data_IF_131157429688
#
_entry.id   IF_131157429688
#
_cell.length_a   1.000
_cell.length_b   1.000
_cell.length_c   1.000
_cell.angle_alpha   90.00
_cell.angle_beta   90.00
_cell.angle_gamma   90.00
#
_symmetry.space_group_name_H-M   'P 1'
#
loop_
_entity.id
_entity.type
_entity.pdbx_description
1 polymer ?
#
# COMPACT_ATOMS: atom_id res chain seq x y z
N UNK A 1 31.90 18.64 -15.15
CA UNK A 1 30.34 18.53 -14.69
C UNK A 1 30.30 17.20 -14.77
N UNK A 2 29.70 16.34 -13.44
CA UNK A 2 29.00 14.70 -13.88
C UNK A 2 27.98 15.09 -14.76
N UNK A 3 27.53 14.14 -15.80
CA UNK A 3 26.63 14.37 -16.75
C UNK A 3 24.88 14.54 -15.61
N UNK A 4 24.22 14.56 -16.02
CA UNK A 4 22.56 15.10 -15.35
C UNK A 4 22.24 13.61 -15.31
N UNK A 5 21.99 13.26 -14.39
CA UNK A 5 21.12 12.14 -14.33
C UNK A 5 19.62 12.41 -14.18
N UNK A 6 19.01 11.68 -15.18
CA UNK A 6 17.41 11.96 -15.66
C UNK A 6 16.62 10.66 -15.18
N UNK A 7 15.82 11.00 -14.15
CA UNK A 7 14.44 9.96 -13.35
C UNK A 7 13.30 10.63 -14.28
N UNK A 8 12.82 9.28 -14.46
CA UNK A 8 10.75 9.50 -14.61
C UNK A 8 10.28 9.14 -13.39
N UNK A 9 9.58 9.95 -13.28
CA UNK A 9 9.04 9.45 -11.95
C UNK A 9 7.40 9.04 -12.84
N UNK A 10 6.53 7.99 -12.34
CA UNK A 10 5.43 7.59 -12.16
C UNK A 10 4.77 6.52 -11.50
N UNK A 11 3.40 6.79 -11.65
CA UNK A 11 2.37 5.69 -10.76
C UNK A 11 1.14 5.53 -11.28
N UNK A 12 0.40 4.49 -10.73
CA UNK A 12 -0.80 4.32 -10.37
C UNK A 12 -1.06 3.51 -9.28
N UNK A 13 -1.49 4.69 -8.64
CA UNK A 13 -1.47 4.52 -6.65
C UNK A 13 -3.25 3.37 -6.09
N UNK A 14 -3.51 2.74 -6.00
CA UNK A 14 -4.81 1.78 -5.91
C UNK A 14 -4.57 0.59 -4.53
N UNK A 15 -5.31 0.33 -3.64
CA UNK A 15 -5.36 -0.66 -2.99
C UNK A 15 -6.76 -1.11 -3.04
N UNK A 16 -7.06 -2.83 -3.92
CA UNK A 16 -8.19 -3.39 -4.82
C UNK A 16 -8.44 -4.03 -4.04
N UNK A 17 -9.56 -3.87 -2.94
CA UNK A 17 -10.75 -4.58 -2.55
C UNK A 17 -11.27 -5.91 -3.66
N UNK A 18 -11.07 -6.98 -4.11
CA UNK A 18 -11.88 -7.55 -5.19
C UNK A 18 -13.24 -7.99 -4.70
N UNK A 19 -13.30 -7.55 -3.40
CA UNK A 19 -14.92 -8.23 -3.06
C UNK A 19 -15.92 -7.33 -2.73
N UNK A 20 -14.93 -6.13 -3.01
CA UNK A 20 -16.02 -4.80 -3.21
C UNK A 20 -16.97 -4.65 -4.78
N UNK A 21 -17.80 -4.83 -4.51
CA UNK A 21 -19.20 -4.32 -5.57
C UNK A 21 -19.36 -2.92 -6.40
N UNK A 22 -18.24 -2.25 -6.18
CA UNK A 22 -18.29 -1.20 -6.64
C UNK A 22 -16.58 -0.76 -7.22
N UNK A 23 -16.47 -0.72 -8.43
CA UNK A 23 -15.82 -1.36 -9.28
C UNK A 23 -14.36 0.69 -9.92
N UNK A 24 -13.26 0.41 -9.05
CA UNK A 24 -12.83 1.78 -9.99
C UNK A 24 -12.68 1.93 -11.10
N UNK A 25 -13.53 2.98 -11.51
CA UNK A 25 -13.27 3.53 -13.28
C UNK A 25 -12.73 4.41 -13.56
N UNK A 26 -12.64 4.78 -14.64
CA UNK A 26 -11.50 6.21 -14.78
C UNK A 26 -11.61 7.39 -14.08
N UNK A 27 -12.97 7.50 -13.88
CA UNK A 27 -13.33 8.61 -13.11
C UNK A 27 -13.75 8.89 -11.26
N UNK A 28 -13.51 7.25 -11.04
CA UNK A 28 -12.88 7.64 -9.60
C UNK A 28 -11.14 8.03 -9.13
N UNK A 29 -10.26 8.27 -10.48
CA UNK A 29 -8.77 8.38 -10.03
C UNK A 29 -9.14 9.87 -10.21
N UNK A 30 -8.30 10.36 -9.41
CA UNK A 30 -7.74 11.98 -9.54
C UNK A 30 -6.49 11.75 -10.38
N UNK A 31 -5.82 12.13 -11.45
CA UNK A 31 -4.90 12.02 -12.35
C UNK A 31 -4.02 13.18 -12.14
N UNK A 32 -2.96 13.61 -12.17
CA UNK A 32 -2.07 14.52 -12.18
C UNK A 32 -0.54 14.09 -12.84
N UNK A 33 -0.48 15.13 -13.64
CA UNK A 33 0.64 15.36 -14.75
C UNK A 33 1.87 16.58 -14.19
N UNK A 34 2.57 16.48 -14.62
CA UNK A 34 4.47 16.90 -14.52
C UNK A 34 4.33 17.46 -13.52
N UNK A 35 4.25 18.96 -13.44
CA UNK A 35 4.20 19.62 -12.57
C UNK A 35 3.53 19.41 -11.37
N UNK A 36 2.13 19.27 -11.83
CA UNK A 36 1.13 18.75 -10.81
C UNK A 36 1.25 17.89 -9.80
N UNK A 37 2.14 16.70 -10.30
CA UNK A 37 2.39 16.01 -9.12
C UNK A 37 3.55 16.53 -7.95
N UNK A 38 4.42 17.97 -8.88
CA UNK A 38 5.57 18.61 -7.73
C UNK A 38 4.15 19.69 -6.51
N UNK A 39 3.80 20.56 -7.41
CA UNK A 39 3.12 20.91 -6.25
C UNK A 39 1.62 20.46 -5.60
N UNK A 40 1.08 18.92 -5.90
CA UNK A 40 0.44 18.49 -4.48
C UNK A 40 1.36 17.80 -3.45
N UNK A 41 2.39 16.64 -4.46
CA UNK A 41 3.05 16.06 -3.60
C UNK A 41 4.54 16.57 -3.16
N UNK A 42 4.93 17.42 -3.51
CA UNK A 42 6.19 17.64 -3.16
C UNK A 42 6.85 18.04 -1.78
N UNK A 43 6.05 18.65 -1.18
CA UNK A 43 6.20 19.14 0.10
C UNK A 43 5.10 18.15 1.51
N UNK A 44 4.76 17.17 1.00
CA UNK A 44 4.20 15.78 1.38
C UNK A 44 4.89 14.80 2.39
N UNK A 45 4.53 14.00 2.84
CA UNK A 45 4.85 12.38 3.39
C UNK A 45 4.71 11.42 2.61
N UNK A 46 4.26 11.66 1.73
CA UNK A 46 4.21 10.41 0.53
C UNK A 46 5.09 9.88 -0.49
N UNK A 47 5.61 8.85 -1.10
CA UNK A 47 6.19 8.37 -2.28
C UNK A 47 6.79 9.13 -2.68
N UNK A 48 5.74 9.89 -3.50
CA UNK A 48 6.01 10.98 -5.24
C UNK A 48 6.97 11.96 -3.94
N UNK A 49 6.99 12.53 -2.12
CA UNK A 49 7.05 13.14 -2.43
C UNK A 49 9.35 12.66 -1.99
N UNK A 50 9.21 11.61 -1.44
CA UNK A 50 10.08 10.89 -1.24
C UNK A 50 11.14 10.90 -2.33
N UNK A 51 10.73 10.51 -3.42
CA UNK A 51 10.94 10.45 -5.13
C UNK A 51 11.49 11.75 -5.22
N UNK A 52 10.79 12.96 -5.72
CA UNK A 52 10.70 14.40 -5.61
C UNK A 52 12.28 14.64 -4.72
N UNK A 53 12.15 14.32 -3.88
CA UNK A 53 13.49 14.95 -2.56
C UNK A 53 14.72 14.52 -2.35
N UNK A 54 15.10 13.17 -3.89
CA UNK A 54 16.24 12.58 -3.63
C UNK A 54 17.32 14.08 -4.41
N UNK A 55 16.70 14.81 -5.45
CA UNK A 55 17.49 16.07 -6.14
C UNK A 55 18.05 16.76 -5.25
N UNK A 56 18.03 17.22 -3.82
CA UNK A 56 18.17 17.21 -3.10
C UNK A 56 19.39 16.89 -2.41
N UNK A 57 19.74 15.38 -2.85
CA UNK A 57 21.01 14.80 -2.29
C UNK A 57 22.02 14.94 -3.15
N UNK A 58 21.63 14.94 -4.42
CA UNK A 58 22.20 14.66 -5.63
C UNK A 58 22.12 16.05 -6.55
N UNK A 59 23.55 17.14 -6.80
CA UNK A 59 23.66 18.22 -7.32
C UNK A 59 23.31 17.92 -9.11
N UNK A 60 23.51 16.74 -9.16
CA UNK A 60 23.63 16.31 -10.40
C UNK A 60 22.44 15.53 -11.03
N UNK A 61 21.32 15.44 -9.86
CA UNK A 61 19.58 14.36 -10.30
C UNK A 61 18.78 15.10 -10.55
N UNK A 62 17.98 15.04 -11.54
CA UNK A 62 17.04 15.48 -11.84
C UNK A 62 15.65 14.34 -11.74
N UNK A 63 14.57 14.60 -10.97
CA UNK A 63 13.16 13.46 -11.42
C UNK A 63 12.34 14.91 -12.49
N UNK A 64 11.98 13.80 -13.09
CA UNK A 64 11.09 14.21 -13.79
C UNK A 64 9.68 13.60 -13.44
N UNK A 65 8.51 13.96 -13.21
CA UNK A 65 7.23 13.48 -12.83
C UNK A 65 6.37 13.64 -14.33
N UNK A 66 5.69 12.57 -15.01
CA UNK A 66 5.07 11.97 -15.79
C UNK A 66 4.00 12.36 -15.64
N UNK A 67 3.27 11.06 -14.50
CA UNK A 67 1.79 10.93 -14.69
C UNK A 67 1.85 10.14 -13.02
N UNK A 68 0.90 10.73 -12.23
CA UNK A 68 0.28 9.57 -11.30
C UNK A 68 -1.48 9.87 -11.11
N UNK A 69 -1.59 8.28 -11.23
CA UNK A 69 -2.74 8.06 -10.94
C UNK A 69 -3.23 7.53 -9.56
N UNK A 70 -4.29 8.07 -8.85
CA UNK A 70 -4.62 8.13 -7.12
C UNK A 70 -6.20 7.74 -7.34
N UNK A 71 -6.68 6.68 -6.90
CA UNK A 71 -8.14 6.96 -5.76
C UNK A 71 -7.30 5.87 -4.49
N UNK A 72 -8.55 6.55 -3.68
CA UNK A 72 -8.37 5.68 -2.39
C UNK A 72 -8.66 3.58 -2.65
N UNK A 73 -9.25 3.42 -1.74
CA UNK A 73 -9.43 1.66 -2.36
C UNK A 73 -10.88 1.28 -2.08
N UNK A 74 -10.61 0.77 -3.07
CA UNK A 74 -11.96 0.32 -3.52
C UNK A 74 -11.86 -0.86 -4.24
N UNK A 75 -13.24 -1.25 -5.24
CA UNK A 75 -12.88 -2.81 -6.13
C UNK A 75 -12.33 -2.29 -7.27
N UNK A 76 -12.49 -3.44 -8.04
CA UNK A 76 -11.57 -4.12 -8.96
C UNK A 76 -11.62 -2.57 -10.52
N UNK A 77 -10.36 -2.07 -10.85
CA UNK A 77 -9.62 -1.66 -11.71
C UNK A 77 -9.97 -1.99 -12.85
N UNK A 78 -11.15 -1.04 -13.58
CA UNK A 78 -12.07 -1.26 -14.77
C UNK A 78 -11.00 -1.59 -15.83
N UNK A 79 -10.88 -2.21 -17.02
CA UNK A 79 -10.01 -2.91 -17.90
C UNK A 79 -9.83 -1.21 -19.21
N UNK A 80 -11.03 -0.64 -19.19
CA UNK A 80 -11.10 0.71 -19.80
C UNK A 80 -10.15 1.76 -19.21
N UNK A 81 -9.75 2.06 -17.54
CA UNK A 81 -9.22 2.81 -16.72
C UNK A 81 -8.09 1.99 -16.14
N UNK A 82 -7.43 1.20 -16.66
CA UNK A 82 -6.29 0.50 -16.61
C UNK A 82 -5.60 0.87 -18.25
N UNK A 83 -6.34 0.44 -19.37
CA UNK A 83 -5.89 0.80 -20.38
C UNK A 83 -5.42 2.22 -20.57
N UNK A 84 -6.37 2.76 -20.48
CA UNK A 84 -5.97 4.45 -20.49
C UNK A 84 -5.34 5.25 -19.68
N UNK A 85 -5.08 4.91 -18.41
CA UNK A 85 -4.26 5.30 -16.89
C UNK A 85 -2.67 4.65 -17.44
N UNK A 86 -2.59 3.55 -17.64
CA UNK A 86 -1.58 2.67 -17.91
C UNK A 86 -0.49 3.33 -19.41
N UNK A 87 -1.60 3.02 -20.33
CA UNK A 87 -1.43 3.54 -22.07
C UNK A 87 -0.87 5.03 -21.75
N UNK A 88 -1.23 6.11 -20.99
CA UNK A 88 -0.66 7.16 -20.65
C UNK A 88 0.49 7.12 -20.17
N UNK A 89 0.63 6.56 -18.99
CA UNK A 89 2.13 6.30 -18.50
C UNK A 89 3.15 5.47 -19.36
N UNK A 90 2.99 4.65 -20.06
CA UNK A 90 3.96 4.38 -20.84
C UNK A 90 4.05 5.47 -22.31
N UNK A 91 3.08 6.45 -22.85
CA UNK A 91 3.61 7.11 -23.74
C UNK A 91 3.83 8.02 -23.31
N UNK A 92 3.99 8.41 -22.17
CA UNK A 92 5.09 9.24 -21.50
C UNK A 92 6.26 8.88 -21.54
N UNK A 93 6.59 8.01 -20.91
CA UNK A 93 8.22 7.14 -20.90
C UNK A 93 8.44 6.46 -21.98
N UNK A 94 7.79 6.66 -22.97
CA UNK A 94 8.60 6.45 -24.40
C UNK A 94 8.53 7.87 -25.13
N UNK A 95 7.76 9.06 -24.94
CA UNK A 95 8.10 9.87 -25.56
C UNK A 95 8.73 11.16 -25.04
N UNK A 96 9.67 10.78 -24.08
CA UNK A 96 9.82 12.06 -23.15
C UNK A 96 11.51 10.85 -22.68
N UNK A 97 11.43 10.00 -23.13
CA UNK A 97 13.21 9.42 -22.49
C UNK A 97 14.08 10.27 -23.71
N UNK A 98 15.67 9.70 -23.49
CA UNK A 98 15.68 8.23 -22.52
C UNK A 98 16.05 9.00 -21.49
N UNK A 99 15.81 7.75 -20.45
CA UNK A 99 16.19 7.90 -18.79
C UNK A 99 17.43 6.78 -18.59
N UNK A 100 17.63 7.79 -17.42
CA UNK A 100 18.92 7.48 -17.41
C UNK A 100 18.82 6.10 -15.53
N UNK A 101 16.73 6.21 -15.27
CA UNK A 101 16.54 5.54 -14.66
C UNK A 101 15.07 6.02 -14.37
N UNK A 102 14.29 4.68 -13.45
CA UNK A 102 12.63 4.70 -13.43
C UNK A 102 12.45 4.90 -12.07
N UNK A 103 11.37 5.56 -11.32
CA UNK A 103 11.23 5.80 -9.79
C UNK A 103 9.30 5.44 -10.16
N UNK A 104 9.14 4.24 -9.61
CA UNK A 104 7.54 3.88 -9.70
C UNK A 104 6.45 3.91 -8.11
N UNK A 105 5.97 4.90 -8.56
CA UNK A 105 5.11 4.77 -7.21
C UNK A 105 4.12 4.23 -7.34
N UNK A 106 3.70 2.74 -7.19
CA UNK A 106 2.76 2.02 -7.42
C UNK A 106 2.34 1.91 -5.41
N UNK A 107 1.54 1.34 -5.45
CA UNK A 107 0.85 0.26 -4.19
C UNK A 107 1.11 -0.78 -3.81
N UNK A 108 1.30 -1.38 -4.74
CA UNK A 108 1.83 -3.37 -5.09
C UNK A 108 0.49 -4.14 -4.24
N UNK A 109 -1.00 -3.43 -4.49
CA UNK A 109 -2.18 -4.02 -4.18
C UNK A 109 -3.18 -3.73 -4.85
N UNK A 110 -2.38 -3.33 -6.21
CA UNK A 110 -3.83 -2.64 -7.39
C UNK A 110 -3.86 -4.34 -7.85
N UNK A 111 -5.40 -4.08 -8.44
CA UNK A 111 -6.22 -5.29 -9.33
C UNK A 111 -6.79 -4.93 -10.30
N UNK A 112 -6.52 -5.19 -11.52
CA UNK A 112 -7.64 -4.92 -12.66
C UNK A 112 -8.49 -6.20 -12.82
N UNK A 113 -9.24 -5.80 -13.87
CA UNK A 113 -9.93 -7.10 -14.69
C UNK A 113 -9.24 -7.95 -15.43
N UNK A 114 -8.17 -7.27 -15.87
CA UNK A 114 -7.59 -8.38 -16.84
C UNK A 114 -5.83 -8.39 -16.35
N UNK A 115 -5.72 -8.13 -15.15
CA UNK A 115 -4.32 -8.34 -14.38
C UNK A 115 -4.41 -8.31 -12.83
N UNK A 116 -4.09 -9.73 -12.17
CA UNK A 116 -4.49 -9.62 -11.15
C UNK A 116 -3.25 -9.16 -10.27
N UNK A 117 -2.08 -9.56 -10.69
CA UNK A 117 -0.85 -8.46 -10.57
C UNK A 117 -0.87 -6.76 -11.38
N UNK A 118 -1.68 -6.49 -11.34
CA UNK A 118 -1.57 -4.84 -11.80
C UNK A 118 -0.12 -4.21 -12.01
N UNK A 119 0.02 -4.14 -10.46
CA UNK A 119 1.63 -3.76 -10.23
C UNK A 119 2.62 -4.16 -11.06
N UNK A 120 2.86 -5.20 -10.97
CA UNK A 120 3.61 -6.34 -11.76
C UNK A 120 3.54 -6.10 -13.19
N UNK A 121 2.11 -6.11 -13.65
CA UNK A 121 2.38 -5.84 -14.88
C UNK A 121 2.46 -4.32 -15.47
N UNK A 122 2.37 -3.15 -14.60
CA UNK A 122 2.60 -2.17 -14.93
C UNK A 122 4.53 -2.28 -15.15
N UNK A 123 5.00 -2.45 -13.66
CA UNK A 123 6.68 -3.06 -13.54
C UNK A 123 7.17 -3.71 -15.01
N UNK A 124 6.23 -4.88 -15.55
CA UNK A 124 7.14 -5.49 -16.48
C UNK A 124 6.62 -4.71 -18.01
N UNK A 125 5.90 -3.71 -18.22
CA UNK A 125 5.37 -3.10 -19.16
C UNK A 125 6.63 -1.91 -19.44
N UNK A 126 6.92 -0.77 -18.10
CA UNK A 126 8.31 -0.47 -17.82
C UNK A 126 8.95 -1.05 -18.22
N UNK A 127 9.60 -2.32 -17.25
CA UNK A 127 11.32 -2.74 -17.82
C UNK A 127 11.24 -3.36 -19.50
N UNK A 128 9.95 -3.27 -19.89
CA UNK A 128 10.09 -3.95 -21.70
C UNK A 128 10.29 -2.89 -22.45
N UNK A 129 9.78 -1.73 -22.15
CA UNK A 129 9.92 -0.36 -22.70
C UNK A 129 11.16 0.11 -22.67
N UNK A 130 11.95 0.02 -21.37
CA UNK A 130 13.41 0.87 -20.99
C UNK A 130 14.70 0.03 -21.09
N UNK A 131 14.28 -1.27 -21.27
CA UNK A 131 15.50 -1.95 -20.97
C UNK A 131 16.14 -2.92 -19.90
N UNK A 132 16.86 -3.87 -20.23
CA UNK A 132 17.38 -4.11 -18.75
C UNK A 132 18.77 -3.04 -18.05
N UNK A 133 19.22 -2.23 -18.75
CA UNK A 133 20.24 -1.27 -18.37
C UNK A 133 20.02 -0.09 -17.92
N UNK A 134 18.45 0.02 -17.96
CA UNK A 134 18.00 1.45 -17.49
C UNK A 134 17.25 1.13 -15.83
N UNK A 135 17.74 1.95 -14.80
CA UNK A 135 17.35 0.84 -13.23
C UNK A 135 16.32 1.40 -12.83
N UNK A 136 15.38 0.08 -12.61
CA UNK A 136 13.78 0.80 -12.28
C UNK A 136 13.76 0.58 -10.33
N UNK A 137 13.04 1.45 -10.13
CA UNK A 137 12.82 1.53 -8.23
C UNK A 137 11.51 1.73 -8.27
N UNK A 138 11.05 0.72 -7.11
CA UNK A 138 9.69 0.73 -6.66
C UNK A 138 9.59 0.69 -5.26
N UNK A 139 8.50 1.78 -5.10
CA UNK A 139 8.04 1.76 -3.40
C UNK A 139 6.85 1.47 -3.10
N UNK A 140 6.05 0.57 -2.39
CA UNK A 140 5.39 0.00 -2.38
C UNK A 140 4.61 0.32 -0.73
N UNK A 141 3.46 0.17 -0.80
CA UNK A 141 2.55 0.11 1.05
C UNK A 141 3.15 -1.00 1.67
N UNK A 142 3.22 -0.97 2.39
CA UNK A 142 3.21 -2.16 3.86
C UNK A 142 2.23 -3.20 2.97
N UNK A 143 0.98 -3.27 3.25
CA UNK A 143 0.04 -3.64 2.70
C UNK A 143 0.13 -4.31 1.50
N UNK A 144 1.08 -4.25 0.89
CA UNK A 144 1.60 -4.57 -0.60
C UNK A 144 1.69 -6.35 -0.88
N UNK A 145 1.00 -7.09 -1.74
CA UNK A 145 0.91 -8.35 -2.25
C UNK A 145 1.79 -8.33 -3.22
N UNK A 146 3.65 -8.88 -2.44
CA UNK A 146 4.24 -8.45 -3.41
C UNK A 146 4.90 -10.00 -4.39
N UNK A 147 4.29 -9.27 -5.67
CA UNK A 147 4.75 -10.70 -6.60
C UNK A 147 6.41 -10.70 -6.89
N UNK A 148 6.61 -11.84 -7.84
CA UNK A 148 7.96 -12.20 -8.40
C UNK A 148 8.06 -11.15 -9.49
N UNK A 149 6.65 -11.35 -10.42
CA UNK A 149 6.83 -10.14 -11.25
C UNK A 149 7.46 -8.58 -11.38
N UNK A 150 6.85 -8.09 -9.93
CA UNK A 150 7.52 -6.94 -9.63
C UNK A 150 9.16 -7.04 -9.62
N UNK A 151 9.37 -8.13 -8.53
CA UNK A 151 10.83 -7.92 -8.00
C UNK A 151 11.50 -8.42 -9.53
N UNK A 152 11.18 -9.23 -10.27
CA UNK A 152 11.91 -9.35 -11.42
C UNK A 152 12.05 -8.38 -12.69
N UNK A 153 11.01 -7.10 -12.36
CA UNK A 153 10.82 -6.34 -13.47
C UNK A 153 11.52 -4.83 -12.71
N UNK A 154 12.19 -5.17 -11.56
CA UNK A 154 12.66 -3.79 -10.73
C UNK A 154 14.10 -4.19 -10.22
N UNK A 155 15.05 -2.93 -10.31
CA UNK A 155 16.09 -3.41 -9.69
C UNK A 155 16.32 -3.08 -7.92
N UNK A 156 15.16 -3.27 -7.87
CA UNK A 156 15.08 -1.97 -6.52
C UNK A 156 14.03 -1.91 -5.64
N UNK A 157 13.40 -2.90 -5.10
CA UNK A 157 12.04 -2.94 -4.33
C UNK A 157 12.29 -2.52 -2.53
N UNK A 158 11.25 -1.41 -2.37
CA UNK A 158 11.09 -1.05 -0.81
C UNK A 158 10.04 -0.90 -0.61
N UNK A 159 9.37 -1.14 1.03
CA UNK A 159 7.85 -1.73 1.24
C UNK A 159 8.28 -0.19 3.02
N UNK A 160 7.47 0.44 3.10
CA UNK A 160 7.03 0.92 4.47
C UNK A 160 7.05 -0.29 5.28
N UNK A 161 8.06 0.85 6.30
CA UNK A 161 8.35 -0.44 7.48
C UNK A 161 6.78 0.02 8.71
N UNK A 162 6.19 1.23 8.43
CA UNK A 162 5.14 0.91 9.77
C UNK A 162 3.83 1.56 9.13
N UNK A 163 2.91 0.63 10.40
CA UNK A 163 1.52 0.59 10.15
C UNK A 163 1.16 1.08 11.68
N UNK A 164 0.01 2.18 11.69
CA UNK A 164 0.20 2.80 10.50
C UNK A 164 0.94 3.78 9.81
N UNK A 165 0.78 4.01 8.43
CA UNK A 165 2.05 4.56 7.66
C UNK A 165 2.43 6.01 7.77
N UNK A 166 3.71 6.20 8.42
CA UNK A 166 4.25 7.43 8.73
C UNK A 166 5.75 7.45 7.86
N UNK A 167 6.39 6.40 6.84
CA UNK A 167 7.71 6.19 6.62
C UNK A 167 7.93 6.49 5.41
N UNK A 168 6.55 6.67 4.78
CA UNK A 168 6.53 6.68 3.33
C UNK A 168 7.30 7.04 2.09
N UNK A 169 7.63 8.47 2.78
CA UNK A 169 8.66 9.30 2.36
C UNK A 169 9.95 8.97 2.32
N UNK A 170 10.14 8.25 3.32
CA UNK A 170 11.34 8.08 3.66
C UNK A 170 11.65 6.50 3.33
N UNK A 171 11.28 5.49 2.73
CA UNK A 171 11.35 4.66 2.06
C UNK A 171 11.51 4.67 0.73
N UNK A 172 10.84 5.05 -0.23
CA UNK A 172 10.68 6.01 -1.48
C UNK A 172 12.15 6.80 -1.92
N UNK A 173 12.34 7.64 -0.76
CA UNK A 173 14.11 8.32 -1.20
C UNK A 173 14.59 7.46 -0.76
N UNK A 174 14.85 6.37 0.07
CA UNK A 174 15.92 5.51 0.29
C UNK A 174 15.72 4.46 -1.12
N UNK A 175 15.12 4.13 -2.05
CA UNK A 175 14.66 3.28 -2.84
C UNK A 175 15.17 4.19 -3.99
N UNK A 176 15.37 5.67 -3.95
CA UNK A 176 15.27 6.22 -5.37
C UNK A 176 17.09 6.82 -4.95
N UNK A 177 17.45 7.03 -4.03
CA UNK A 177 19.04 7.04 -3.64
C UNK A 177 20.06 5.63 -3.83
N UNK A 178 18.86 4.25 -3.78
CA UNK A 178 20.07 3.02 -4.27
C UNK A 178 19.39 3.11 -5.61
N UNK A 179 18.71 3.37 -6.54
CA UNK A 179 18.80 3.71 -7.55
C UNK A 179 19.94 4.75 -8.69
N UNK A 180 20.12 5.96 -7.60
CA UNK A 180 21.03 6.50 -8.25
C UNK A 180 22.63 5.69 -8.27
N UNK A 181 22.82 5.50 -6.87
CA UNK A 181 23.87 4.65 -6.66
C UNK A 181 24.10 3.50 -7.50
N UNK A 182 22.79 2.40 -8.00
CA UNK A 182 23.01 1.42 -9.41
C UNK A 182 23.68 2.61 -10.35
N UNK A 183 22.84 3.33 -10.75
CA UNK A 183 23.22 4.14 -12.11
C UNK A 183 24.88 4.90 -12.05
N UNK A 184 25.41 5.61 -11.15
CA UNK A 184 26.78 5.52 -10.82
C UNK A 184 27.53 4.56 -10.96
N UNK A 185 27.08 2.90 -10.97
CA UNK A 185 27.97 2.06 -10.72
C UNK A 185 28.67 1.89 -9.03
N UNK A 186 27.42 2.35 -7.99
CA UNK A 186 28.56 2.08 -6.95
C UNK A 186 28.19 0.80 -5.80
N UNK A 187 26.92 0.41 -6.74
CA UNK A 187 26.34 -0.55 -6.02
C UNK A 187 25.65 -1.87 -7.37
N UNK A 188 25.35 -3.09 -7.01
CA UNK A 188 24.92 -3.49 -8.21
C UNK A 188 24.06 -4.82 -6.90
N UNK A 189 22.59 -4.11 -6.83
CA UNK A 189 21.51 -5.04 -6.12
C UNK A 189 21.58 -6.08 -6.33
N UNK A 190 21.49 -6.97 -5.83
CA UNK A 190 20.29 -8.88 -6.03
C UNK A 190 19.11 -8.46 -4.64
N UNK A 191 18.43 -9.05 -5.60
CA UNK A 191 16.86 -9.30 -4.99
C UNK A 191 16.36 -10.65 -4.26
N UNK A 192 15.56 -11.22 -2.89
CA UNK A 192 15.35 -12.39 -2.83
C UNK A 192 13.91 -11.49 -2.10
N UNK A 193 13.13 -12.48 -2.48
CA UNK A 193 11.68 -12.19 -2.12
C UNK A 193 11.25 -13.84 -1.26
N UNK A 194 10.89 -14.03 -0.54
CA UNK A 194 10.06 -14.86 0.45
C UNK A 194 8.84 -14.90 0.97
N UNK A 195 7.99 -15.63 0.11
CA UNK A 195 6.17 -15.82 0.29
C UNK A 195 6.04 -16.85 0.95
N UNK A 196 5.50 -16.73 2.25
CA UNK A 196 5.42 -17.78 3.09
C UNK A 196 3.54 -18.17 3.20
N UNK A 197 3.06 -19.02 2.84
CA UNK A 197 1.35 -19.17 2.84
C UNK A 197 0.86 -18.75 3.81
N UNK A 198 1.05 -16.99 3.84
CA UNK A 198 0.33 -16.57 5.44
C UNK A 198 -0.20 -15.59 5.30
N UNK A 199 -1.50 -15.45 5.51
CA UNK A 199 -2.45 -14.54 5.12
C UNK A 199 -2.33 -14.28 7.11
N UNK A 200 -2.23 -12.22 7.29
CA UNK A 200 -2.53 -12.38 8.40
C UNK A 200 -3.50 -11.07 9.01
N UNK A 201 -4.67 -11.05 10.16
CA UNK A 201 -5.66 -10.50 9.81
C UNK A 201 -5.15 -8.69 10.45
N UNK A 202 -6.10 -8.16 9.50
CA UNK A 202 -5.99 -6.59 9.58
C UNK A 202 -5.89 -6.06 10.96
N UNK A 203 -6.03 -6.75 12.66
CA UNK A 203 -6.38 -6.15 13.60
C UNK A 203 -4.87 -6.79 14.38
N UNK A 204 -4.30 -7.41 13.74
CA UNK A 204 -2.91 -7.88 14.01
C UNK A 204 -1.57 -7.05 13.03
N UNK A 205 -1.81 -6.07 12.24
CA UNK A 205 -1.14 -5.63 11.64
C UNK A 205 -0.36 -4.23 12.69
N UNK A 206 -0.93 -3.56 13.66
CA UNK A 206 -0.07 -2.73 14.08
C UNK A 206 1.20 -3.13 14.61
N UNK A 207 2.41 -2.16 13.65
CA UNK A 207 3.70 -2.24 13.66
C UNK A 207 4.19 -2.31 15.28
N UNK A 208 3.36 -1.53 16.08
CA UNK A 208 4.01 -0.85 17.60
C UNK A 208 4.11 -1.95 18.42
N UNK A 209 3.20 -3.35 17.95
CA UNK A 209 2.36 -4.30 19.20
C UNK A 209 2.97 -5.81 18.58
N UNK A 210 2.85 -6.46 19.45
CA UNK A 210 3.07 -7.95 19.11
C UNK A 210 1.88 -8.62 18.29
N UNK A 211 2.05 -9.09 17.57
CA UNK A 211 3.27 -10.14 16.95
C UNK A 211 4.10 -9.22 16.16
N UNK A 212 3.53 -7.98 14.96
CA UNK A 212 4.49 -7.56 14.05
C UNK A 212 5.69 -6.64 14.74
N UNK A 213 5.61 -6.27 15.89
CA UNK A 213 6.73 -5.54 16.36
C UNK A 213 7.43 -6.44 16.10
N UNK A 214 7.71 -7.72 17.02
CA UNK A 214 9.02 -8.85 17.00
C UNK A 214 9.24 -9.31 15.14
N UNK A 215 8.33 -9.22 14.21
CA UNK A 215 8.65 -9.15 12.75
C UNK A 215 9.48 -8.07 12.12
N UNK A 216 9.02 -7.04 12.99
CA UNK A 216 9.97 -5.52 12.46
C UNK A 216 11.29 -5.69 13.21
N UNK A 217 11.40 -6.17 14.36
CA UNK A 217 12.93 -6.51 14.92
C UNK A 217 13.11 -7.62 14.36
N UNK A 218 12.91 -8.18 13.85
CA UNK A 218 13.99 -9.29 12.70
C UNK A 218 14.11 -8.73 11.42
N UNK A 219 13.63 -7.84 10.78
CA UNK A 219 13.64 -6.87 9.52
C UNK A 219 15.34 -6.18 10.26
N UNK A 220 15.69 -5.51 11.12
CA UNK A 220 16.12 -4.82 12.02
C UNK A 220 17.84 -5.59 12.16
N UNK A 221 16.93 -6.52 12.44
CA UNK A 221 18.39 -8.09 12.50
C UNK A 221 18.90 -8.43 10.98
N UNK A 222 18.17 -8.32 10.27
CA UNK A 222 18.75 -8.40 8.57
C UNK A 222 19.70 -7.26 7.92
N UNK A 223 19.16 -6.69 8.47
CA UNK A 223 19.83 -5.03 7.92
C UNK A 223 21.24 -4.91 8.62
N UNK A 224 22.00 -5.16 9.91
CA UNK A 224 23.17 -5.74 10.13
C UNK A 224 24.01 -6.56 9.43
N UNK A 225 23.68 -7.69 8.63
CA UNK A 225 24.15 -8.24 7.80
C UNK A 225 25.38 -7.81 7.04
N UNK A 226 26.41 -8.38 6.56
CA UNK A 226 27.52 -8.20 5.85
C UNK A 226 27.05 -7.79 4.03
N UNK A 227 26.60 -6.68 3.77
CA UNK A 227 26.61 -6.75 2.62
C UNK A 227 25.14 -6.55 2.03
N UNK A 228 24.30 -6.74 3.44
CA UNK A 228 22.83 -5.98 3.12
C UNK A 228 22.48 -4.60 2.82
N UNK A 229 22.06 -4.26 1.98
CA UNK A 229 21.88 -2.73 1.93
C UNK A 229 20.16 -2.44 2.20
N UNK A 230 19.35 -3.12 2.15
CA UNK A 230 18.00 -3.13 2.55
C UNK A 230 17.25 -4.31 2.97
N UNK A 231 15.98 -4.30 3.89
CA UNK A 231 15.32 -5.23 3.80
C UNK A 231 13.62 -4.68 4.22
N UNK A 232 12.90 -5.30 3.61
CA UNK A 232 11.40 -4.88 3.87
C UNK A 232 10.85 -6.53 4.38
N UNK A 233 9.48 -5.93 5.12
CA UNK A 233 8.73 -7.08 5.69
C UNK A 233 7.23 -5.98 4.69
N UNK A 234 6.09 -7.14 3.99
CA UNK A 234 5.20 -6.48 3.68
C UNK A 234 3.82 -7.28 4.55
N UNK A 235 3.20 -6.83 4.88
CA UNK A 235 2.24 -7.40 6.14
C UNK A 235 1.16 -8.21 4.83
N UNK A 236 0.67 -7.97 4.01
CA UNK A 236 0.18 -7.90 2.29
C UNK A 236 -1.46 -7.48 2.51
N UNK A 237 -2.41 -7.60 1.64
CA UNK A 237 -3.40 -7.41 1.74
C UNK A 237 -4.62 -7.72 1.75
N UNK A 238 -5.49 -8.52 2.49
CA UNK A 238 -6.04 -10.21 2.69
C UNK A 238 -7.42 -9.85 1.70
N UNK A 239 -7.89 -8.53 1.28
CA UNK A 239 -9.16 -8.54 0.52
C UNK A 239 -8.59 -8.04 -0.56
N UNK A 240 -7.79 -8.91 -1.16
CA UNK A 240 -7.79 -9.00 -2.36
C UNK A 240 -7.43 -10.49 -2.82
N UNK A 241 -8.37 -11.10 -3.82
CA UNK A 241 -8.43 -12.45 -4.00
C UNK A 241 -7.23 -12.74 -5.37
N UNK A 242 -6.06 -13.14 -5.27
CA UNK A 242 -4.81 -13.08 -5.81
C UNK A 242 -4.16 -14.15 -5.51
N UNK A 243 -2.74 -14.51 -6.70
CA UNK A 243 -2.22 -15.26 -6.32
C UNK A 243 -1.51 -15.68 -4.88
N UNK A 244 -0.97 -14.32 -4.94
CA UNK A 244 0.33 -13.44 -4.46
C UNK A 244 0.21 -12.84 -2.86
N UNK A 245 -1.32 -13.08 -2.65
CA UNK A 245 -2.08 -12.85 -1.31
C UNK A 245 -1.18 -13.46 0.15
N UNK A 246 -0.92 -12.35 1.15
CA UNK A 246 0.03 -12.45 2.26
C UNK A 246 1.29 -12.10 2.21
N UNK A 247 1.36 -12.18 3.37
CA UNK A 247 3.25 -11.83 4.06
C UNK A 247 4.09 -12.14 3.05
N UNK A 248 5.20 -11.29 2.56
CA UNK A 248 6.23 -10.80 1.79
C UNK A 248 7.45 -10.36 2.83
N UNK A 249 8.65 -11.19 2.35
CA UNK A 249 10.05 -11.00 3.13
C UNK A 249 10.82 -10.47 2.27
N UNK A 250 11.36 -9.46 1.74
CA UNK A 250 12.59 -8.72 1.09
C UNK A 250 13.94 -9.19 1.21
N UNK A 251 14.74 -9.17 0.70
CA UNK A 251 16.47 -8.89 1.25
C UNK A 251 17.00 -7.77 -0.08
N UNK A 252 17.66 -7.20 -0.12
CA UNK A 252 18.61 -6.33 -1.26
C UNK A 252 19.97 -6.68 -0.60
N UNK A 253 21.08 -7.27 -1.67
CA UNK A 253 21.89 -6.90 -1.02
C UNK A 253 22.99 -6.55 -2.09
N UNK A 254 23.99 -5.93 -2.32
CA UNK A 254 25.29 -5.42 -2.89
C UNK A 254 25.44 -6.38 -3.25
N UNK A 255 25.76 -6.90 -4.21
CA UNK A 255 27.05 -8.43 -4.83
C UNK A 255 28.38 -7.21 -5.44
N UNK A 256 28.58 -6.00 -5.46
CA UNK A 256 29.72 -5.58 -6.06
C UNK A 256 30.63 -5.97 -4.58
N UNK A 257 29.94 -6.00 -3.15
CA UNK A 257 31.11 -5.72 -2.08
C UNK A 257 31.07 -7.21 -1.53
N UNK A 258 30.01 -8.63 -1.83
CA UNK A 258 30.11 -10.02 -2.07
C UNK A 258 30.45 -10.57 -2.71
N UNK A 259 30.62 -10.30 -4.42
CA UNK A 259 29.94 -11.01 -5.18
C UNK A 259 28.93 -11.38 -5.50
N UNK A 260 28.66 -12.10 -6.77
CA UNK A 260 26.76 -12.00 -7.27
C UNK A 260 26.53 -13.61 -6.43
N UNK A 261 26.98 -14.73 -6.30
CA UNK A 261 26.78 -16.10 -5.55
C UNK A 261 26.61 -15.58 -4.23
N UNK A 262 27.44 -15.47 -3.12
CA UNK A 262 27.63 -14.85 -2.09
C UNK A 262 26.40 -13.71 -2.05
N UNK A 263 26.25 -13.05 -2.68
CA UNK A 263 25.38 -11.96 -2.41
C UNK A 263 23.79 -12.59 -2.41
N UNK A 264 23.08 -12.98 -4.03
CA UNK A 264 22.06 -14.03 -4.20
C UNK A 264 21.90 -15.34 -2.85
N UNK A 265 22.93 -15.44 -2.45
CA UNK A 265 22.83 -16.48 -1.24
C UNK A 265 22.43 -15.63 -0.43
N UNK A 266 23.47 -14.92 0.41
CA UNK A 266 22.81 -13.86 1.15
C UNK A 266 21.40 -13.04 1.14
N UNK A 267 20.95 -12.54 0.17
CA UNK A 267 19.79 -12.18 0.10
C UNK A 267 18.53 -13.45 0.33
N UNK A 268 18.66 -14.16 -0.37
CA UNK A 268 17.92 -15.72 0.11
C UNK A 268 18.06 -15.97 1.71
N UNK A 269 18.99 -16.21 2.10
CA UNK A 269 19.18 -16.67 3.73
C UNK A 269 18.27 -15.46 4.78
N UNK A 270 18.31 -14.31 4.47
CA UNK A 270 17.91 -12.77 4.67
C UNK A 270 16.55 -13.08 4.84
N UNK A 271 15.64 -13.16 3.92
CA UNK A 271 14.52 -13.58 3.49
C UNK A 271 14.05 -14.56 3.59
N UNK A 272 14.66 -15.57 3.95
CA UNK A 272 13.69 -17.04 4.47
C UNK A 272 14.10 -16.88 6.18
N UNK A 273 15.21 -16.28 6.78
CA UNK A 273 15.46 -16.38 8.29
C UNK A 273 14.17 -15.42 8.84
N UNK A 274 13.34 -14.47 8.38
CA UNK A 274 12.92 -13.83 8.32
C UNK A 274 10.88 -14.41 8.30
N UNK A 275 10.82 -15.16 7.03
CA UNK A 275 9.59 -15.50 6.54
C UNK A 275 9.01 -16.87 7.95
N UNK A 276 10.82 -17.64 8.30
CA UNK A 276 10.49 -18.93 9.01
C UNK A 276 10.40 -18.14 10.14
N UNK A 277 10.19 -16.99 10.46
CA UNK A 277 9.78 -16.44 12.48
C UNK A 277 8.83 -16.20 11.87
N UNK A 278 8.53 -15.31 11.28
CA UNK A 278 7.17 -14.78 10.92
C UNK A 278 5.98 -16.58 11.01
N UNK A 279 5.88 -17.45 10.16
CA UNK A 279 5.57 -18.26 10.24
C UNK A 279 5.75 -18.86 11.37
N UNK A 280 6.36 -19.26 12.46
CA UNK A 280 6.54 -19.65 13.54
C UNK A 280 5.51 -19.18 14.53
N UNK A 281 5.25 -18.16 13.99
CA UNK A 281 4.21 -17.15 14.84
C UNK A 281 2.73 -16.98 14.30
N UNK A 282 2.56 -17.21 13.19
CA UNK A 282 1.66 -17.51 12.48
C UNK A 282 0.40 -17.58 13.17
N UNK A 283 0.15 -18.45 14.53
CA UNK A 283 -1.26 -18.73 15.85
C UNK A 283 -1.57 -16.86 16.22
N UNK A 284 -0.25 -16.31 16.33
CA UNK A 284 -0.60 -15.05 17.17
C UNK A 284 -1.13 -14.45 16.11
N UNK A 285 -1.31 -14.06 14.87
CA UNK A 285 -2.00 -12.96 13.58
C UNK A 285 -3.51 -13.45 13.67
N UNK A 286 -3.99 -14.38 14.75
CA UNK A 286 -5.27 -14.70 14.56
C UNK A 286 -5.89 -13.31 14.79
N UNK A 287 -7.59 -14.02 15.07
CA UNK A 287 -8.25 -12.27 15.29
C UNK A 287 -8.69 -13.35 16.94
N UNK A 288 -8.28 -12.17 17.90
CA UNK A 288 -8.77 -12.16 19.75
C UNK A 288 -9.44 -10.84 20.07
N UNK A 289 -10.40 -10.28 19.50
CA UNK A 289 -10.76 -8.62 19.28
C UNK A 289 -12.35 -9.40 19.77
N UNK A 290 -12.96 -8.26 20.98
CA UNK A 290 -14.38 -8.67 21.55
C UNK A 290 -15.31 -8.73 19.95
N UNK A 291 -16.30 -9.77 20.41
CA UNK A 291 -17.80 -9.20 19.43
C UNK A 291 -18.70 -8.30 19.45
N UNK A 292 -19.76 -7.54 18.44
CA UNK A 292 -20.27 -5.91 18.79
C UNK A 292 -20.81 -5.70 19.87
N UNK A 293 -21.62 -7.25 20.69
CA UNK A 293 -21.83 -7.36 21.94
C UNK A 293 -21.23 -6.94 22.88
N UNK A 294 -20.28 -7.48 23.24
CA UNK A 294 -19.23 -7.41 24.03
C UNK A 294 -18.27 -5.75 23.94
N UNK A 295 -18.08 -5.90 23.03
CA UNK A 295 -17.48 -4.32 22.63
C UNK A 295 -18.47 -3.18 23.14
N UNK A 296 -19.79 -2.89 22.79
CA UNK A 296 -21.09 -2.25 23.61
C UNK A 296 -21.31 -1.89 24.63
N UNK A 297 -21.56 -3.65 24.92
CA UNK A 297 -21.55 -3.37 26.68
C UNK A 297 -20.25 -2.75 27.57
N UNK A 298 -19.14 -3.30 27.22
CA UNK A 298 -17.35 -2.66 27.67
C UNK A 298 -17.84 -1.16 27.87
N UNK A 299 -18.03 -0.61 26.53
CA UNK A 299 -18.21 0.92 26.49
C UNK A 299 -19.05 1.27 27.26
N UNK A 300 -20.46 0.75 27.14
CA UNK A 300 -21.62 1.64 28.28
C UNK A 300 -21.37 1.07 29.43
N UNK A 301 -20.27 0.27 30.05
CA UNK A 301 -20.12 0.29 31.46
C UNK A 301 -18.95 0.99 32.29
N UNK A 302 -18.21 1.03 31.18
CA UNK A 302 -16.75 2.19 31.54
C UNK A 302 -17.20 3.65 31.36
N UNK A 303 -18.56 4.06 30.41
CA UNK A 303 -18.16 5.06 30.18
C UNK A 303 -18.94 6.15 31.37
N UNK A 304 -18.62 6.85 31.88
CA UNK A 304 -19.15 8.13 32.75
C UNK A 304 -19.63 9.31 32.86
N UNK A 305 -20.12 10.32 32.70
CA UNK A 305 -20.12 11.22 32.96
C UNK A 305 -19.03 12.51 33.03
N UNK A 306 -19.13 13.08 31.43
CA UNK A 306 -17.65 13.91 31.52
C UNK A 306 -16.22 12.94 30.79
N UNK A 307 -16.73 11.77 30.57
CA UNK A 307 -15.32 11.21 30.02
C UNK A 307 -15.55 11.50 28.27
N UNK A 308 -14.16 11.05 28.13
CA UNK A 308 -13.80 10.95 26.20
C UNK A 308 -15.01 10.20 25.45
N UNK A 309 -15.33 10.14 24.51
CA UNK A 309 -16.23 9.20 23.89
C UNK A 309 -15.48 7.87 23.47
N UNK A 310 -16.03 6.74 23.59
CA UNK A 310 -15.20 5.63 23.45
C UNK A 310 -15.25 5.03 22.08
N UNK A 311 -14.26 4.73 21.60
CA UNK A 311 -13.97 4.82 19.70
C UNK A 311 -14.06 3.65 20.04
N UNK A 312 -15.28 3.04 18.85
CA UNK A 312 -15.43 1.31 18.62
C UNK A 312 -15.22 1.70 16.84
N UNK A 313 -13.95 0.93 16.37
CA UNK A 313 -14.04 0.49 15.25
C UNK A 313 -14.98 -0.78 14.51
N UNK A 314 -15.24 -0.11 13.28
CA UNK A 314 -15.83 -1.73 12.53
C UNK A 314 -14.90 -1.90 11.75
N UNK A 315 -14.27 -3.05 11.97
CA UNK A 315 -13.05 -3.63 11.34
C UNK A 315 -13.59 -4.21 9.90
N UNK A 316 -14.84 -4.82 10.30
CA UNK A 316 -15.77 -5.90 9.35
C UNK A 316 -15.81 -4.89 8.00
N UNK A 317 -16.40 -3.46 8.50
CA UNK A 317 -16.23 -2.22 7.30
C UNK A 317 -15.72 -1.08 7.63
N UNK A 318 -14.35 -1.60 7.09
CA UNK A 318 -12.90 -1.00 7.45
C UNK A 318 -13.26 0.13 5.74
N UNK A 319 -13.16 1.19 5.64
CA UNK A 319 -12.86 2.08 4.29
C UNK A 319 -11.93 1.95 3.71
N UNK A 320 -10.64 1.86 4.68
CA UNK A 320 -9.38 1.92 4.26
C UNK A 320 -8.97 1.01 3.53
N UNK A 321 -9.67 -0.16 3.54
CA UNK A 321 -9.84 -1.47 2.93
C UNK A 321 -10.49 -1.55 2.21
N UNK A 322 -11.64 -0.38 1.75
CA UNK A 322 -12.10 -0.44 0.34
C UNK A 322 -13.34 -0.96 0.79
N UNK A 323 -13.89 -1.07 1.84
CA UNK A 323 -15.53 -1.63 2.20
C UNK A 323 -16.30 -0.21 1.50
N UNK A 324 -17.47 -0.66 2.09
CA UNK A 324 -18.53 0.24 1.66
C UNK A 324 -19.35 1.55 2.24
N UNK A 325 -18.68 0.95 3.58
CA UNK A 325 -18.73 2.68 4.59
C UNK A 325 -20.26 1.88 5.03
N UNK A 326 -21.31 1.58 4.90
CA UNK A 326 -22.66 1.70 4.94
C UNK A 326 -22.74 0.12 6.50
N UNK A 327 -22.29 -0.38 7.11
CA UNK A 327 -22.35 -1.66 7.55
C UNK A 327 -23.03 -1.06 8.88
N UNK A 328 -24.65 -1.88 9.37
CA UNK A 328 -25.29 -1.63 9.81
C UNK A 328 -25.36 -2.53 11.39
N UNK A 329 -24.48 -3.59 11.44
CA UNK A 329 -24.07 -4.24 12.02
C UNK A 329 -23.72 -4.15 13.33
N UNK A 330 -23.01 -2.94 14.10
CA UNK A 330 -23.13 -2.33 15.28
C UNK A 330 -23.91 -1.24 15.71
N UNK A 331 -24.91 -0.82 14.81
CA UNK A 331 -26.22 0.11 15.19
C UNK A 331 -26.90 -1.20 15.23
N UNK A 332 -27.56 -2.08 14.88
CA UNK A 332 -28.65 -3.09 15.14
C UNK A 332 -28.22 -3.89 16.76
N UNK A 333 -27.34 -4.17 17.24
CA UNK A 333 -26.87 -4.76 18.22
C UNK A 333 -26.80 -3.08 19.41
N UNK A 334 -26.47 -2.51 18.77
CA UNK A 334 -26.66 -1.29 19.63
C UNK A 334 -27.96 -0.67 20.37
N UNK A 335 -28.67 -0.82 19.34
CA UNK A 335 -30.21 -0.76 19.41
C UNK A 335 -31.02 -2.09 20.10
N UNK A 336 -30.60 -3.03 19.40
CA UNK A 336 -31.09 -4.62 20.31
C UNK A 336 -30.56 -4.57 22.34
N UNK A 337 -29.45 -4.16 22.67
CA UNK A 337 -29.30 -3.99 23.74
C UNK A 337 -29.26 -2.66 24.67
N UNK A 338 -30.11 -2.03 23.58
CA UNK A 338 -30.96 -0.38 24.46
C UNK A 338 -29.68 0.03 24.94
N UNK A 339 -28.04 0.44 24.26
CA UNK A 339 -27.32 1.73 24.17
C UNK A 339 -27.71 2.82 24.28
N UNK A 340 -27.42 3.84 25.03
CA UNK A 340 -28.15 5.26 24.80
C UNK A 340 -26.41 5.70 24.73
N UNK A 341 -26.29 7.31 24.27
CA UNK A 341 -25.27 7.75 23.55
C UNK A 341 -24.21 7.38 22.86
N UNK A 342 -25.12 6.68 21.85
CA UNK A 342 -24.20 5.86 20.44
C UNK A 342 -24.27 7.75 19.29
N UNK A 343 -22.82 7.32 18.82
CA UNK A 343 -22.83 7.61 17.39
C UNK A 343 -22.48 6.67 16.86
N UNK A 344 -22.94 7.37 14.80
CA UNK A 344 -21.71 6.09 14.17
C UNK A 344 -21.77 6.71 12.73
N UNK A 345 -21.14 6.97 12.02
CA UNK A 345 -21.18 7.36 10.44
C UNK A 345 -21.46 5.98 9.58
N UNK A 346 -22.11 6.61 9.00
CA UNK A 346 -22.32 5.21 7.66
C UNK A 346 -22.60 6.12 6.15
N UNK A 347 -22.29 5.64 5.36
CA UNK A 347 -22.20 6.09 4.29
C UNK A 347 -23.75 5.74 3.05
N UNK A 348 -24.99 7.12 3.48
CA UNK A 348 -26.46 6.72 2.77
C UNK A 348 -26.12 8.25 2.61
N UNK A 349 -26.28 8.08 0.47
CA UNK A 349 -26.60 8.95 0.10
C UNK A 349 -27.91 9.53 -0.14
N UNK A 350 -28.72 8.31 -0.94
CA UNK A 350 -29.95 8.34 -0.40
C UNK A 350 -31.04 8.81 0.67
N UNK A 351 -30.35 7.90 2.05
CA UNK A 351 -30.94 9.04 3.28
C UNK A 351 -30.82 10.15 3.33
N UNK A 352 -29.14 10.62 3.61
CA UNK A 352 -28.86 12.23 3.55
C UNK A 352 -29.69 12.79 2.46
N UNK A 353 -29.87 12.46 1.42
CA UNK A 353 -31.02 13.44 0.68
C UNK A 353 -32.42 13.65 1.32
N UNK A 354 -32.93 12.77 1.72
CA UNK A 354 -34.25 12.76 2.58
C UNK A 354 -34.08 13.53 3.43
N UNK A 355 -33.04 13.41 4.85
CA UNK A 355 -32.97 14.54 5.59
C UNK A 355 -32.56 15.52 5.20
N UNK A 356 -31.96 15.91 3.87
CA UNK A 356 -31.78 17.83 3.44
C UNK A 356 -33.36 18.14 3.06
N UNK A 357 -34.08 17.28 2.38
CA UNK A 357 -35.35 17.64 1.90
C UNK A 357 -36.49 18.25 2.97
N UNK A 358 -36.53 17.37 3.94
CA UNK A 358 -37.17 17.00 5.33
C UNK A 358 -36.77 18.98 5.83
N UNK A 359 -35.59 19.07 6.06
CA UNK A 359 -35.69 19.97 6.88
C UNK A 359 -34.48 20.13 7.99
N UNK A 360 -33.93 20.54 8.99
CA UNK A 360 -33.51 20.32 10.10
C UNK A 360 -34.86 21.01 11.46
N UNK A 361 -34.20 20.01 11.92
CA UNK A 361 -35.53 20.12 13.41
C UNK A 361 -37.21 19.13 12.87
N UNK A 362 -36.74 18.22 11.67
CA UNK A 362 -37.83 17.34 10.77
C UNK A 362 -37.59 15.89 11.43
N UNK A 363 -38.44 15.49 11.63
CA UNK A 363 -38.48 13.55 11.96
C UNK A 363 -39.01 12.63 11.15
N UNK A 364 -37.96 12.36 10.62
CA UNK A 364 -38.00 11.03 9.35
C UNK A 364 -37.69 9.22 9.74
N UNK A 365 -38.60 8.99 8.97
CA UNK A 365 -38.26 7.33 8.99
C UNK A 365 -37.36 6.88 7.93
N UNK A 366 -36.57 6.48 8.40
CA UNK A 366 -35.74 5.97 7.05
C UNK A 366 -34.83 4.29 7.35
N UNK A 367 -34.85 3.73 6.00
CA UNK A 367 -33.53 2.94 6.19
C UNK A 367 -32.50 2.98 5.88
N UNK A 368 -31.41 2.86 6.94
CA UNK A 368 -30.21 3.64 6.55
C UNK A 368 -29.47 2.44 6.27
N UNK A 369 -28.31 2.36 5.60
CA UNK A 369 -27.10 1.40 5.33
C UNK A 369 -27.63 0.53 4.66
N UNK A 370 -26.47 -0.81 4.62
CA UNK A 370 -26.59 -1.99 4.12
C UNK A 370 -27.33 -2.16 2.36
N UNK A 371 -26.70 -0.81 1.61
CA UNK A 371 -27.12 -0.66 0.43
C UNK A 371 -26.06 -0.95 -0.67
N UNK A 372 -24.95 -1.16 -0.72
CA UNK A 372 -24.08 -1.36 -1.36
C UNK A 372 -23.70 -3.14 -1.75
N UNK A 373 -24.11 -3.79 -0.97
CA UNK A 373 -24.05 -5.20 -1.41
C UNK A 373 -24.91 -5.87 -0.16
N UNK A 374 -24.25 -7.12 -0.18
CA UNK A 374 -25.04 -8.33 0.25
C UNK A 374 -23.69 -9.10 1.50
N UNK A 375 -22.69 -8.52 1.92
CA UNK A 375 -21.40 -9.09 2.13
C UNK A 375 -20.76 -8.04 3.49
N UNK A 376 -21.06 -6.96 3.40
CA UNK A 376 -20.10 -6.09 4.49
C UNK A 376 -21.52 -4.58 4.90
N UNK A 377 -22.71 -5.03 5.22
CA UNK A 377 -23.74 -4.56 5.45
C UNK A 377 -24.84 -4.57 5.43
#
# INVERSE_FOLDING_TARGET
MKPKIKLALAGLYHETNTFSSVPADYNTFSIFRGEEIEKEYGNSLTTNAGYLGISSSYDNVDVVPLIFAITGPIGTITKDAFDQIVGELIQYLQDQGPWDGILLSLHGAAVSEEYSDCDGEIAYRVRSLVGPDVPVGLSVDMHANISKKMVENTDVLTVYRTNPHLDAKERSQECADLIVKTINGQIEPVMWLETPPMVINIVKQYTGDEPMRSIMSNLLAVLEKPGVIHGSVAEGYPYADVPEMGMGFLTVVDSKKLGKDEANKTAREGAQWMATRAWAKRDDFNNDIPDPDQALLFADAQHNPGDAPIVLMDVGDNIGAGSSADSTHILAEAQRLGIEGYLQTLYDPSSVQKCIEAGVGSDVSLKVGGKTDHLHG
#
